data_IF_797759844593
#
_entry.id   IF_797759844593
#
_cell.length_a   1.000
_cell.length_b   1.000
_cell.length_c   1.000
_cell.angle_alpha   90.00
_cell.angle_beta   90.00
_cell.angle_gamma   90.00
#
_symmetry.space_group_name_H-M   'P 1'
#
loop_
_entity.id
_entity.type
_entity.pdbx_description
1 polymer ?
#
# COMPACT_ATOMS: atom_id res chain seq x y z
N UNK A 1 21.82 22.37 15.33
CA UNK A 1 20.65 21.26 15.86
C UNK A 1 19.83 20.77 15.09
N UNK A 2 20.22 19.71 13.90
CA UNK A 2 19.44 18.97 13.47
C UNK A 2 19.94 17.31 13.43
N UNK A 3 18.74 16.39 13.26
CA UNK A 3 19.00 14.81 12.94
C UNK A 3 18.62 14.71 14.37
N UNK A 4 16.92 14.30 14.59
CA UNK A 4 16.66 13.07 15.29
C UNK A 4 15.45 12.78 14.35
N UNK A 5 15.10 12.90 13.28
CA UNK A 5 13.97 12.60 12.41
C UNK A 5 14.22 11.97 11.41
N UNK A 6 15.93 11.51 10.96
CA UNK A 6 15.99 10.68 10.03
C UNK A 6 16.39 9.04 10.22
N UNK A 7 16.63 9.16 12.14
CA UNK A 7 16.97 7.38 12.55
C UNK A 7 15.71 6.69 12.42
N UNK A 8 14.42 7.35 12.89
CA UNK A 8 12.97 7.05 12.79
C UNK A 8 13.12 5.93 11.42
N UNK A 9 13.07 6.60 10.55
CA UNK A 9 13.11 5.95 8.71
C UNK A 9 14.03 4.98 8.80
N UNK A 10 14.95 4.88 9.07
CA UNK A 10 16.52 4.08 9.02
C UNK A 10 16.37 3.02 9.72
N UNK A 11 15.71 2.83 11.09
CA UNK A 11 15.24 1.93 11.80
C UNK A 11 13.67 1.47 11.17
N UNK A 12 13.10 2.16 10.76
CA UNK A 12 11.91 1.21 10.34
C UNK A 12 11.82 0.27 8.78
N UNK A 13 13.25 0.87 8.19
CA UNK A 13 13.78 -0.15 7.21
C UNK A 13 14.34 -1.56 7.70
N UNK A 14 14.88 -1.63 8.68
CA UNK A 14 15.61 -2.92 9.17
C UNK A 14 14.44 -3.88 9.97
N UNK A 15 14.56 -5.00 9.45
CA UNK A 15 13.74 -6.21 9.41
C UNK A 15 12.17 -5.64 10.16
N UNK A 16 11.88 -6.18 8.63
CA UNK A 16 10.01 -6.68 8.66
C UNK A 16 9.69 -7.59 9.62
N UNK A 17 8.99 -7.88 10.52
CA UNK A 17 8.90 -8.90 11.38
C UNK A 17 7.56 -9.98 10.71
N UNK A 18 6.63 -9.11 10.26
CA UNK A 18 5.47 -9.75 10.31
C UNK A 18 4.90 -8.83 8.98
N UNK A 19 3.86 -9.95 8.45
CA UNK A 19 2.76 -9.88 6.87
C UNK A 19 1.76 -9.34 7.36
N UNK A 20 1.15 -10.07 8.17
CA UNK A 20 -0.31 -9.19 9.07
C UNK A 20 -0.23 -9.27 10.45
N UNK A 21 -0.67 -8.28 11.00
CA UNK A 21 -0.82 -7.54 12.28
C UNK A 21 -2.66 -7.99 12.71
N UNK A 22 -3.30 -8.97 13.54
CA UNK A 22 -4.63 -9.04 13.95
C UNK A 22 -4.77 -8.31 15.35
N UNK A 23 -5.30 -7.27 14.98
CA UNK A 23 -5.88 -6.64 16.24
C UNK A 23 -7.24 -7.04 16.40
N UNK A 24 -8.08 -7.66 17.64
CA UNK A 24 -9.57 -7.79 17.81
C UNK A 24 -9.16 -8.28 19.78
N UNK A 25 -10.55 -8.44 20.18
CA UNK A 25 -10.28 -8.36 21.38
C UNK A 25 -10.46 -10.02 21.34
N UNK A 26 -9.47 -10.44 22.69
CA UNK A 26 -9.00 -11.84 22.87
C UNK A 26 -10.05 -12.95 23.72
N UNK A 27 -11.05 -11.95 24.78
CA UNK A 27 -11.98 -12.74 25.19
C UNK A 27 -13.37 -13.12 24.67
N UNK A 28 -13.21 -12.69 23.36
CA UNK A 28 -14.68 -12.60 22.52
C UNK A 28 -14.43 -13.67 21.33
N UNK A 29 -12.98 -13.52 20.57
CA UNK A 29 -12.73 -14.20 19.36
C UNK A 29 -11.53 -15.27 19.12
N UNK A 30 -10.95 -15.46 20.40
CA UNK A 30 -9.22 -15.76 20.34
C UNK A 30 -9.43 -17.12 19.95
N UNK A 31 -10.60 -17.85 20.52
CA UNK A 31 -10.22 -20.01 20.58
C UNK A 31 -11.70 -20.01 19.39
N UNK A 32 -12.19 -18.94 18.59
CA UNK A 32 -12.67 -18.96 17.69
C UNK A 32 -12.73 -18.69 16.46
N UNK A 33 -13.23 -17.51 15.83
CA UNK A 33 -12.97 -17.36 14.44
C UNK A 33 -11.33 -16.51 14.26
N UNK A 34 -10.79 -16.07 15.11
CA UNK A 34 -9.18 -15.87 15.35
C UNK A 34 -8.35 -16.57 15.17
N UNK A 35 -8.36 -18.00 15.79
CA UNK A 35 -7.97 -19.39 16.17
C UNK A 35 -7.82 -19.76 14.09
N UNK A 36 -8.61 -20.26 13.83
CA UNK A 36 -9.38 -20.78 12.44
C UNK A 36 -9.05 -19.52 11.37
N UNK A 37 -9.05 -18.10 11.40
CA UNK A 37 -8.55 -17.69 10.48
C UNK A 37 -6.65 -17.35 10.18
N UNK A 38 -5.85 -17.24 11.49
CA UNK A 38 -4.74 -17.94 12.18
C UNK A 38 -4.38 -19.19 11.33
N UNK A 39 -4.81 -20.17 11.29
CA UNK A 39 -4.50 -21.58 11.04
C UNK A 39 -4.83 -21.77 9.43
N UNK A 40 -5.31 -20.60 8.87
CA UNK A 40 -5.62 -20.83 7.71
C UNK A 40 -4.86 -19.60 6.83
N UNK A 41 -3.71 -19.08 7.64
CA UNK A 41 -3.02 -17.95 6.88
C UNK A 41 -1.67 -18.74 7.38
N UNK A 42 -1.78 -19.47 7.92
CA UNK A 42 -0.38 -20.60 8.42
C UNK A 42 0.62 -21.59 6.82
N UNK A 43 -0.99 -22.28 6.22
CA UNK A 43 -0.38 -22.77 5.01
C UNK A 43 0.06 -21.93 3.66
N UNK A 44 -0.36 -21.13 3.58
CA UNK A 44 0.28 -19.83 2.63
C UNK A 44 1.48 -19.09 2.87
N UNK A 45 2.32 -19.62 4.18
CA UNK A 45 3.69 -19.20 4.37
C UNK A 45 3.80 -17.64 5.01
N UNK A 46 2.04 -16.97 5.32
CA UNK A 46 2.61 -15.42 5.58
C UNK A 46 2.41 -15.30 7.06
N UNK A 47 3.33 -14.74 7.62
CA UNK A 47 4.03 -14.20 8.94
C UNK A 47 3.00 -13.69 9.66
N UNK A 48 2.37 -14.08 10.44
CA UNK A 48 1.39 -13.66 11.11
C UNK A 48 1.36 -12.76 12.95
N UNK A 49 1.54 -11.98 12.64
CA UNK A 49 1.14 -11.52 14.56
C UNK A 49 0.09 -11.28 15.28
N UNK A 50 -0.17 -12.22 15.84
CA UNK A 50 -1.72 -12.30 16.73
C UNK A 50 -0.99 -11.79 17.96
N UNK A 51 -2.15 -10.02 18.03
CA UNK A 51 -1.73 -10.07 19.17
C UNK A 51 -3.02 -10.47 20.95
N UNK A 52 -1.93 -10.77 21.81
CA UNK A 52 -2.82 -11.36 23.05
C UNK A 52 -2.81 -10.46 24.04
N UNK A 53 -3.99 -9.98 24.40
CA UNK A 53 -4.24 -8.75 25.31
C UNK A 53 -4.29 -9.53 26.81
N UNK A 54 -4.21 -11.07 26.93
CA UNK A 54 -3.96 -11.55 28.12
C UNK A 54 -2.76 -11.93 28.67
N UNK A 55 -2.06 -11.70 27.54
CA UNK A 55 -0.26 -11.46 28.31
C UNK A 55 0.41 -10.78 28.32
N UNK A 56 -0.74 -8.93 28.04
CA UNK A 56 0.51 -7.99 28.73
C UNK A 56 0.23 -7.84 30.19
N UNK A 57 1.07 -6.97 30.56
CA UNK A 57 1.31 -6.04 31.89
C UNK A 57 1.72 -4.67 31.38
N UNK A 58 0.72 -3.79 32.30
CA UNK A 58 1.36 -2.36 31.73
C UNK A 58 0.10 -1.53 31.42
N UNK A 59 -0.14 -0.43 31.12
CA UNK A 59 -1.00 0.99 30.35
C UNK A 59 -0.73 1.35 29.24
N UNK A 60 0.50 0.63 28.97
CA UNK A 60 1.30 1.25 27.67
C UNK A 60 1.54 0.50 26.80
N UNK A 61 0.99 0.60 25.49
CA UNK A 61 1.48 0.14 24.00
C UNK A 61 3.08 -0.78 24.21
N UNK A 62 3.44 -2.07 24.17
CA UNK A 62 4.97 -1.92 24.62
C UNK A 62 5.76 -2.02 22.86
N UNK A 63 7.10 -1.34 23.35
CA UNK A 63 7.76 -1.09 21.74
C UNK A 63 7.46 -2.14 20.91
N UNK A 64 7.62 -3.24 21.44
CA UNK A 64 7.88 -4.72 20.69
C UNK A 64 6.26 -4.68 19.71
N UNK A 65 5.46 -4.43 20.39
CA UNK A 65 3.93 -4.26 19.46
C UNK A 65 3.78 -3.00 18.33
N UNK A 66 4.12 -1.97 19.02
CA UNK A 66 4.09 -0.97 18.27
C UNK A 66 5.21 -0.94 16.93
N UNK A 67 6.32 -1.63 16.87
CA UNK A 67 6.99 -2.24 15.60
C UNK A 67 6.29 -2.91 14.76
N UNK A 68 5.45 -4.49 15.65
CA UNK A 68 4.89 -4.89 14.92
C UNK A 68 3.99 -4.57 13.95
N UNK A 69 2.73 -3.54 14.68
CA UNK A 69 1.86 -3.12 13.79
C UNK A 69 2.18 -2.31 12.80
N UNK A 70 3.62 -1.15 12.70
CA UNK A 70 4.32 -0.28 12.40
C UNK A 70 5.32 -1.02 10.59
N UNK A 71 5.10 -2.58 11.24
CA UNK A 71 6.17 -2.99 10.33
C UNK A 71 5.06 -4.39 9.80
N UNK A 72 3.67 -4.45 10.09
CA UNK A 72 3.40 -5.26 9.30
C UNK A 72 2.39 -4.15 8.23
N UNK A 73 2.43 -5.52 7.32
CA UNK A 73 1.79 -5.02 5.67
C UNK A 73 0.53 -4.44 5.86
N UNK A 74 -0.44 -5.77 6.36
CA UNK A 74 -1.65 -6.01 6.64
C UNK A 74 -2.04 -5.70 7.82
N UNK A 75 -3.42 -4.74 8.06
CA UNK A 75 -4.14 -4.86 9.37
C UNK A 75 -4.69 -5.05 9.29
N UNK A 76 -5.50 -6.34 9.89
CA UNK A 76 -6.94 -6.85 10.24
C UNK A 76 -7.06 -6.43 11.53
N UNK A 77 -8.55 -6.16 11.62
CA UNK A 77 -9.51 -5.45 12.53
C UNK A 77 -10.41 -6.38 12.39
N UNK A 78 -10.65 -7.34 13.88
CA UNK A 78 -11.55 -8.55 14.16
C UNK A 78 -12.71 -7.28 15.09
N UNK A 79 -13.95 -6.34 14.72
CA UNK A 79 -14.76 -5.56 15.47
C UNK A 79 -15.69 -7.30 16.29
N UNK A 80 -15.80 -7.39 17.29
CA UNK A 80 -16.56 -8.46 17.95
C UNK A 80 -17.53 -7.02 18.77
N UNK A 81 -18.54 -7.96 19.75
CA UNK A 81 -19.71 -7.24 20.49
C UNK A 81 -18.89 -6.30 21.51
N UNK A 82 -17.72 -6.30 22.34
CA UNK A 82 -16.70 -6.23 22.91
C UNK A 82 -15.31 -5.38 22.88
N UNK A 83 -15.26 -5.44 21.88
CA UNK A 83 -14.23 -4.71 21.30
C UNK A 83 -13.84 -3.34 21.98
N UNK A 84 -14.79 -2.77 21.80
CA UNK A 84 -14.17 -1.16 21.92
C UNK A 84 -14.35 -1.28 23.73
N UNK A 85 -14.30 -2.17 24.42
CA UNK A 85 -14.44 -2.07 26.08
C UNK A 85 -12.94 -2.34 26.02
N UNK A 86 -12.12 -2.92 25.41
CA UNK A 86 -10.87 -2.71 25.39
C UNK A 86 -10.05 -1.73 25.25
N UNK A 87 -9.43 -0.71 26.31
CA UNK A 87 -8.56 0.33 26.16
C UNK A 87 -7.05 -0.13 25.03
N UNK A 88 -6.89 -1.26 24.84
CA UNK A 88 -5.50 -2.11 24.18
C UNK A 88 -6.17 -1.48 22.75
N UNK A 89 -7.50 -2.88 22.55
CA UNK A 89 -7.85 -2.43 21.34
C UNK A 89 -8.27 -1.18 20.50
N UNK A 90 -8.19 -0.30 21.55
CA UNK A 90 -8.67 1.13 21.24
C UNK A 90 -7.53 1.41 21.08
N UNK A 91 -6.11 1.21 21.66
CA UNK A 91 -5.15 2.26 21.67
C UNK A 91 -4.56 1.56 20.43
N UNK A 92 -4.64 0.43 19.55
CA UNK A 92 -4.11 0.12 18.73
C UNK A 92 -4.91 0.53 17.26
N UNK A 93 -5.97 0.15 17.57
CA UNK A 93 -6.69 0.61 16.69
C UNK A 93 -6.42 2.51 16.03
N UNK A 94 -5.74 3.14 16.74
CA UNK A 94 -5.43 4.41 16.68
C UNK A 94 -4.17 4.20 15.82
N UNK A 95 -3.48 3.39 16.39
CA UNK A 95 -1.84 3.13 15.59
C UNK A 95 -2.16 2.89 14.30
N UNK A 96 -3.06 1.75 13.96
CA UNK A 96 -3.14 0.76 12.86
C UNK A 96 -3.62 1.97 11.76
N UNK A 97 -4.56 3.11 12.29
CA UNK A 97 -5.12 4.14 11.15
C UNK A 97 -4.32 4.88 10.98
N UNK A 98 -2.86 5.94 11.93
CA UNK A 98 -1.91 6.17 11.59
C UNK A 98 -1.06 5.62 10.77
N UNK A 99 -0.70 4.34 10.27
CA UNK A 99 0.11 3.66 9.24
C UNK A 99 -0.66 3.70 8.01
N UNK A 100 0.38 3.80 7.09
CA UNK A 100 0.20 3.79 5.53
C UNK A 100 -0.11 2.14 5.10
N UNK A 101 -1.06 1.44 5.55
CA UNK A 101 -0.75 -0.20 5.21
C UNK A 101 -2.13 -0.39 4.66
N UNK A 102 -2.59 -1.94 4.20
CA UNK A 102 -4.14 -2.15 4.10
C UNK A 102 -4.36 -1.88 5.26
N UNK A 103 -5.96 -1.70 5.39
CA UNK A 103 -6.69 -1.81 6.18
C UNK A 103 -8.10 -3.05 6.28
N UNK A 104 -7.75 -3.95 6.80
CA UNK A 104 -9.21 -5.42 6.53
C UNK A 104 -10.02 -5.25 7.55
N UNK A 105 -11.11 -4.58 7.70
CA UNK A 105 -12.01 -4.87 8.94
C UNK A 105 -12.69 -5.81 8.79
N UNK A 106 -12.87 -6.47 9.68
CA UNK A 106 -14.03 -7.82 9.76
C UNK A 106 -15.23 -7.15 11.43
N UNK A 107 -16.62 -7.33 10.74
CA UNK A 107 -17.66 -7.46 11.25
C UNK A 107 -18.07 -8.55 11.70
N UNK A 108 -17.39 -8.71 13.20
CA UNK A 108 -18.16 -10.64 13.06
C UNK A 108 -18.81 -10.67 15.06
N UNK A 109 -20.33 -11.16 14.17
CA UNK A 109 -21.05 -10.39 14.87
C UNK A 109 -21.75 -9.27 15.26
N UNK A 110 -21.42 -8.34 14.89
CA UNK A 110 -21.96 -7.07 15.31
C UNK A 110 -21.87 -6.09 13.77
N UNK A 111 -23.35 -4.94 13.41
CA UNK A 111 -23.50 -4.82 12.65
C UNK A 111 -22.69 -3.64 12.31
N UNK A 112 -21.40 -3.44 11.15
CA UNK A 112 -20.82 -2.24 11.08
C UNK A 112 -21.82 -0.90 11.45
N UNK A 113 -23.05 -0.97 11.19
CA UNK A 113 -23.46 0.65 11.49
C UNK A 113 -23.15 0.89 12.95
N UNK A 114 -22.82 -0.08 14.25
CA UNK A 114 -22.97 0.20 15.63
C UNK A 114 -21.34 0.51 15.27
N UNK A 115 -20.73 -0.25 14.79
CA UNK A 115 -19.10 0.32 14.81
C UNK A 115 -18.99 1.98 14.27
N UNK A 116 -19.60 1.83 13.17
CA UNK A 116 -19.40 3.34 12.77
C UNK A 116 -19.93 4.54 13.42
N UNK A 117 -21.01 4.17 14.27
CA UNK A 117 -21.89 5.26 14.71
C UNK A 117 -21.37 5.49 16.12
N UNK A 118 -21.05 4.37 16.48
CA UNK A 118 -20.65 3.70 18.10
C UNK A 118 -21.92 3.72 18.79
N UNK A 119 -23.03 2.87 18.07
CA UNK A 119 -24.37 2.46 18.76
C UNK A 119 -24.11 1.41 19.95
N UNK A 120 -25.11 0.87 20.39
CA UNK A 120 -25.29 -0.14 20.72
C UNK A 120 -24.10 -0.59 21.75
N UNK A 121 -23.53 -1.69 22.02
CA UNK A 121 -22.15 -2.28 22.70
C UNK A 121 -21.55 -1.08 23.17
N UNK A 122 -21.02 -0.64 21.97
CA UNK A 122 -20.15 0.78 21.38
C UNK A 122 -20.44 1.59 22.17
N UNK A 123 -21.56 2.10 22.48
CA UNK A 123 -22.14 3.33 23.47
C UNK A 123 -21.57 2.78 24.86
N UNK A 124 -22.30 2.03 24.82
CA UNK A 124 -22.02 1.50 26.71
C UNK A 124 -20.81 1.75 26.92
N UNK A 125 -19.57 1.12 26.24
CA UNK A 125 -18.24 1.10 26.20
C UNK A 125 -17.43 2.25 26.27
N UNK A 126 -18.00 3.23 25.07
CA UNK A 126 -17.63 4.30 25.35
C UNK A 126 -17.94 5.56 26.77
N UNK A 127 -19.21 5.08 26.77
CA UNK A 127 -20.04 6.09 28.24
C UNK A 127 -18.92 5.74 29.20
N UNK A 128 -18.37 4.53 29.54
CA UNK A 128 -17.36 3.73 30.68
C UNK A 128 -16.21 4.67 30.64
N UNK A 129 -15.85 4.65 29.12
CA UNK A 129 -14.30 5.55 29.35
C UNK A 129 -14.27 6.33 29.49
N UNK A 130 -15.65 7.45 28.81
CA UNK A 130 -16.05 8.65 29.47
C UNK A 130 -15.66 9.50 30.71
N UNK A 131 -16.36 8.27 31.54
CA UNK A 131 -16.20 8.13 33.07
C UNK A 131 -14.77 8.13 33.53
N UNK A 132 -14.17 6.96 32.89
CA UNK A 132 -12.73 6.39 33.52
C UNK A 132 -11.95 7.18 33.26
N UNK A 133 -11.83 7.99 32.04
CA UNK A 133 -10.67 9.37 31.84
C UNK A 133 -11.42 10.53 31.47
N UNK A 134 -12.18 10.90 32.63
CA UNK A 134 -12.69 12.40 32.89
C UNK A 134 -11.61 13.41 31.99
N UNK A 135 -10.58 13.04 32.91
CA UNK A 135 -9.38 14.07 32.53
C UNK A 135 -8.54 14.04 31.72
N UNK A 136 -8.75 13.28 30.29
CA UNK A 136 -8.14 12.45 29.25
C UNK A 136 -9.01 12.24 28.08
N UNK A 137 -10.15 13.39 28.26
CA UNK A 137 -10.88 13.16 27.15
C UNK A 137 -10.56 13.82 25.66
N UNK A 138 -9.79 13.81 25.50
CA UNK A 138 -9.20 13.62 24.32
C UNK A 138 -8.62 12.54 23.71
N UNK A 139 -7.78 11.89 24.73
CA UNK A 139 -7.85 10.15 24.48
C UNK A 139 -8.65 9.67 23.80
N UNK A 140 -10.13 9.54 24.69
CA UNK A 140 -11.40 9.10 24.69
C UNK A 140 -12.18 9.61 22.82
N UNK A 141 -12.39 10.68 22.57
CA UNK A 141 -12.32 11.60 20.86
C UNK A 141 -11.37 10.88 20.16
N UNK A 142 -9.91 10.58 21.09
CA UNK A 142 -9.09 9.79 19.73
C UNK A 142 -9.58 8.76 18.80
N UNK A 143 -10.10 7.60 20.09
CA UNK A 143 -10.49 6.16 19.59
C UNK A 143 -11.60 6.16 19.53
N UNK A 144 -12.79 7.58 19.87
CA UNK A 144 -14.17 7.50 18.63
C UNK A 144 -13.96 7.81 17.27
N UNK A 145 -12.68 8.69 17.20
CA UNK A 145 -12.52 9.08 15.32
C UNK A 145 -11.77 8.21 14.43
N UNK A 146 -10.88 7.39 15.08
CA UNK A 146 -10.08 6.07 14.71
C UNK A 146 -11.44 4.59 14.30
N UNK A 147 -12.24 4.90 15.52
CA UNK A 147 -13.29 3.58 15.32
C UNK A 147 -14.19 4.06 14.51
N UNK A 148 -14.94 5.14 13.91
CA UNK A 148 -15.62 5.88 13.13
C UNK A 148 -15.06 5.87 11.44
N UNK A 149 -13.53 5.90 11.39
CA UNK A 149 -12.98 6.39 10.32
C UNK A 149 -12.60 4.59 9.89
N UNK A 150 -12.40 3.61 11.19
CA UNK A 150 -12.33 1.91 10.05
C UNK A 150 -13.41 1.75 9.95
N UNK A 151 -14.86 1.75 10.55
CA UNK A 151 -16.33 1.43 10.40
C UNK A 151 -16.41 1.96 9.23
N UNK A 152 -16.21 2.93 8.72
CA UNK A 152 -16.13 3.43 7.02
C UNK A 152 -15.80 3.00 5.78
N UNK A 153 -14.55 1.59 6.45
CA UNK A 153 -13.98 1.12 5.49
C UNK A 153 -14.61 0.30 4.98
N UNK A 154 -14.33 -0.37 3.95
CA UNK A 154 -15.04 -2.29 2.88
C UNK A 154 -14.32 -2.73 3.96
N UNK A 155 -15.14 -3.42 4.19
CA UNK A 155 -14.81 -4.58 4.80
C UNK A 155 -15.68 -6.28 5.00
N UNK A 156 -15.10 -7.12 6.16
CA UNK A 156 -16.41 -8.09 5.85
C UNK A 156 -17.09 -8.41 6.99
N UNK A 157 -18.16 -8.64 6.43
CA UNK A 157 -19.38 -9.13 7.70
C UNK A 157 -19.86 -10.32 7.64
N UNK A 158 -20.00 -10.86 9.31
CA UNK A 158 -19.93 -12.24 9.40
C UNK A 158 -21.67 -12.30 9.65
N UNK A 159 -22.28 -11.49 9.29
CA UNK A 159 -24.15 -11.57 9.08
C UNK A 159 -24.21 -11.94 7.49
N UNK A 160 -23.19 -11.19 6.51
CA UNK A 160 -23.65 -11.25 5.29
C UNK A 160 -22.58 -12.74 4.86
N UNK A 161 -21.52 -12.88 5.00
CA UNK A 161 -20.90 -13.94 4.46
C UNK A 161 -20.87 -14.85 5.15
N UNK A 162 -21.70 -16.18 5.28
CA UNK A 162 -21.86 -17.02 6.11
C UNK A 162 -21.39 -18.41 5.13
N UNK A 163 -21.32 -19.56 5.59
CA UNK A 163 -20.25 -20.09 7.18
C UNK A 163 -18.92 -19.34 7.54
N UNK A 164 -18.75 -19.22 8.26
CA UNK A 164 -17.71 -18.92 9.23
C UNK A 164 -15.94 -19.34 8.25
N UNK A 165 -16.51 -20.53 7.68
CA UNK A 165 -15.23 -21.22 6.93
C UNK A 165 -15.52 -20.34 5.34
N UNK A 166 -15.93 -19.45 4.80
CA UNK A 166 -16.32 -19.00 3.92
C UNK A 166 -15.89 -17.89 3.84
N UNK A 167 -16.24 -17.43 5.06
CA UNK A 167 -15.78 -15.89 5.25
C UNK A 167 -14.12 -15.65 5.90
N UNK A 168 -13.75 -17.00 6.17
CA UNK A 168 -12.02 -16.53 6.77
C UNK A 168 -11.43 -17.09 4.89
N UNK A 169 -12.24 -17.87 4.02
CA UNK A 169 -11.59 -18.43 2.91
C UNK A 169 -11.76 -16.73 2.00
N UNK A 170 -13.06 -16.15 2.25
CA UNK A 170 -12.82 -14.43 1.57
C UNK A 170 -11.81 -13.46 2.28
N UNK A 171 -11.77 -13.71 3.21
CA UNK A 171 -10.78 -12.65 4.07
C UNK A 171 -9.21 -13.11 4.31
N UNK A 172 -8.85 -14.86 3.79
CA UNK A 172 -7.23 -15.09 3.54
C UNK A 172 -6.99 -14.66 1.95
N UNK A 173 -8.28 -14.63 1.03
CA UNK A 173 -7.75 -14.69 -0.76
C UNK A 173 -7.67 -12.79 -0.68
N UNK A 174 -8.18 -11.74 0.26
CA UNK A 174 -8.16 -10.84 0.32
C UNK A 174 -6.62 -9.98 0.79
N UNK A 175 -6.76 -10.61 1.58
CA UNK A 175 -4.84 -10.50 2.43
C UNK A 175 -4.23 -11.12 1.49
N UNK A 176 -3.96 -12.28 0.69
CA UNK A 176 -3.43 -12.42 0.23
C UNK A 176 -2.77 -11.46 -1.49
N UNK A 177 -4.22 -10.90 -1.95
CA UNK A 177 -4.59 -10.36 -3.04
C UNK A 177 -3.60 -8.81 -2.50
N UNK A 178 -4.11 -8.01 -1.29
CA UNK A 178 -3.57 -7.15 -1.11
C UNK A 178 -1.59 -6.98 -0.42
N UNK A 179 -1.33 -8.63 -0.25
CA UNK A 179 0.07 -8.88 -0.21
C UNK A 179 0.51 -8.70 -1.12
N UNK A 180 0.27 -9.08 -2.31
CA UNK A 180 0.35 -9.16 -3.98
C UNK A 180 0.62 -7.60 -4.77
N UNK A 181 -0.45 -7.03 -4.28
CA UNK A 181 -0.77 -6.00 -4.72
C UNK A 181 0.58 -5.03 -4.51
N UNK A 182 1.85 -5.15 -4.04
CA UNK A 182 2.61 -3.90 -3.45
C UNK A 182 2.39 -4.06 -1.87
N UNK A 183 3.07 -4.49 -1.02
CA UNK A 183 2.94 -3.69 0.41
C UNK A 183 5.03 -4.41 0.59
N UNK A 184 5.53 -4.40 -0.47
CA UNK A 184 7.68 -3.72 -0.26
C UNK A 184 7.17 -2.66 -0.29
N UNK A 185 7.23 -1.96 1.19
CA UNK A 185 8.79 -1.30 1.08
C UNK A 185 9.53 -1.71 0.06
N UNK A 186 9.59 -1.35 -1.39
CA UNK A 186 10.55 -1.89 -2.01
C UNK A 186 11.66 -1.99 -1.17
N UNK A 187 12.12 -2.92 -1.32
CA UNK A 187 13.47 -3.41 -0.69
C UNK A 187 14.89 -2.32 -1.56
N UNK A 188 14.80 -0.94 -1.06
CA UNK A 188 15.86 -0.07 -1.35
C UNK A 188 17.19 -0.57 -0.83
N UNK A 189 16.81 -1.39 0.46
CA UNK A 189 18.13 -2.02 0.38
C UNK A 189 18.82 -1.92 -1.51
N UNK A 190 20.09 -1.58 -1.49
CA UNK A 190 20.50 -1.33 -3.13
C UNK A 190 19.99 -0.35 -4.21
N UNK A 191 19.07 0.26 -3.62
CA UNK A 191 18.79 1.65 -4.21
C UNK A 191 19.43 2.90 -4.12
N UNK A 192 19.90 3.48 -4.90
CA UNK A 192 21.01 4.76 -4.00
C UNK A 192 20.28 6.05 -4.50
N UNK A 193 19.79 6.53 -3.84
CA UNK A 193 19.24 8.46 -3.93
C UNK A 193 17.87 8.30 -4.23
N UNK A 194 16.96 7.09 -4.32
CA UNK A 194 15.47 7.00 -4.36
C UNK A 194 14.42 7.93 -3.54
N UNK A 195 15.21 7.73 -2.26
CA UNK A 195 14.18 7.82 -1.45
C UNK A 195 13.92 9.45 -1.54
N UNK A 196 15.07 10.66 -2.09
CA UNK A 196 14.70 11.74 -2.35
C UNK A 196 13.93 12.29 -3.53
N UNK A 197 14.08 11.71 -5.02
CA UNK A 197 13.61 11.55 -5.99
C UNK A 197 12.20 11.17 -5.74
N UNK A 198 11.78 10.30 -4.84
CA UNK A 198 10.67 9.85 -4.80
C UNK A 198 9.72 10.91 -3.53
N UNK A 199 10.15 11.34 -2.60
CA UNK A 199 9.72 12.71 -1.90
C UNK A 199 9.37 13.71 -2.72
N UNK A 200 10.13 14.05 -4.04
CA UNK A 200 9.96 15.31 -4.54
C UNK A 200 9.05 14.91 -5.56
N UNK A 201 8.67 13.72 -6.08
CA UNK A 201 7.21 13.15 -6.70
C UNK A 201 6.24 12.80 -5.96
N UNK A 202 6.44 12.34 -4.54
CA UNK A 202 5.33 12.20 -4.00
C UNK A 202 4.53 13.23 -3.83
N UNK A 203 5.36 14.85 -3.44
CA UNK A 203 4.82 16.28 -3.38
C UNK A 203 3.64 16.78 -4.45
N UNK A 204 4.31 16.10 -6.17
CA UNK A 204 3.36 16.33 -7.14
C UNK A 204 2.13 15.40 -7.09
N UNK A 205 2.34 14.39 -6.08
CA UNK A 205 1.05 13.63 -6.32
C UNK A 205 -0.17 14.43 -4.87
N UNK A 206 0.41 14.97 -4.68
CA UNK A 206 -0.33 15.59 -3.11
C UNK A 206 -1.23 16.45 -2.79
N UNK A 207 -1.28 17.20 -4.32
CA UNK A 207 -2.23 18.47 -3.89
C UNK A 207 -4.00 17.81 -3.96
N UNK A 208 -4.11 18.05 -2.53
CA UNK A 208 -5.67 18.10 -2.14
C UNK A 208 -6.58 17.67 -2.61
N UNK A 209 -6.66 17.09 -3.73
CA UNK A 209 -8.11 17.28 -4.73
C UNK A 209 -8.11 15.30 -4.94
N UNK A 210 -8.81 15.43 -4.62
CA UNK A 210 -9.55 13.84 -5.04
C UNK A 210 -9.70 13.51 -6.74
N UNK A 211 -9.20 14.53 -8.00
CA UNK A 211 -8.99 14.29 -9.14
C UNK A 211 -8.51 13.12 -9.94
N UNK A 212 -8.59 12.97 -10.60
CA UNK A 212 -7.61 11.62 -11.62
C UNK A 212 -6.51 12.65 -11.73
N UNK A 213 -5.46 11.97 -12.04
CA UNK A 213 -4.16 12.65 -12.22
C UNK A 213 -3.27 11.41 -13.15
N UNK A 214 -2.22 12.35 -13.82
CA UNK A 214 -0.71 11.49 -14.77
C UNK A 214 0.18 12.13 -14.52
N UNK A 215 1.31 11.79 -14.34
CA UNK A 215 2.58 12.14 -13.97
C UNK A 215 3.14 11.19 -15.34
N UNK A 216 4.23 11.86 -15.95
CA UNK A 216 5.24 11.56 -16.55
C UNK A 216 6.91 11.17 -16.04
N UNK A 217 7.35 10.17 -16.36
CA UNK A 217 8.67 10.25 -16.11
C UNK A 217 9.40 10.55 -17.13
N UNK A 218 10.71 11.11 -17.66
CA UNK A 218 11.19 11.61 -18.67
C UNK A 218 12.62 11.19 -18.20
N UNK A 219 13.67 10.48 -19.26
CA UNK A 219 14.75 10.51 -19.39
C UNK A 219 15.18 9.73 -19.94
N UNK A 220 17.30 9.11 -20.23
CA UNK A 220 17.53 8.56 -20.92
C UNK A 220 17.39 7.40 -20.46
N UNK A 221 17.66 6.25 -21.51
CA UNK A 221 17.63 4.49 -21.36
C UNK A 221 18.62 4.48 -19.81
N UNK A 222 18.18 3.61 -19.36
CA UNK A 222 19.14 3.01 -17.94
C UNK A 222 19.34 4.01 -16.57
N UNK A 223 18.74 5.25 -16.38
CA UNK A 223 18.91 6.24 -15.58
C UNK A 223 18.20 5.99 -14.61
N UNK A 224 17.15 5.11 -14.72
CA UNK A 224 16.81 4.60 -12.92
C UNK A 224 14.99 4.73 -13.23
N UNK A 225 14.35 5.09 -14.31
CA UNK A 225 13.06 5.42 -14.11
C UNK A 225 11.85 4.86 -13.49
N UNK A 226 12.56 3.00 -14.11
CA UNK A 226 11.55 2.11 -13.96
C UNK A 226 11.36 1.50 -12.12
N UNK A 227 12.43 2.16 -12.13
CA UNK A 227 13.27 2.04 -10.33
C UNK A 227 11.69 3.13 -9.72
N UNK A 228 12.13 4.05 -9.77
CA UNK A 228 11.90 5.08 -9.30
C UNK A 228 9.87 4.79 -9.67
N UNK A 229 9.60 4.46 -10.60
CA UNK A 229 8.39 4.74 -11.07
C UNK A 229 7.58 3.05 -9.93
N UNK A 230 8.64 2.19 -9.90
CA UNK A 230 8.12 0.89 -9.12
C UNK A 230 8.70 1.06 -7.26
N UNK A 231 9.32 1.85 -6.99
CA UNK A 231 9.13 2.45 -5.34
C UNK A 231 7.94 2.97 -4.93
N UNK A 232 7.95 4.01 -6.00
CA UNK A 232 6.82 4.76 -5.57
C UNK A 232 5.47 4.11 -5.66
N UNK A 233 5.13 3.09 -7.04
CA UNK A 233 4.06 1.92 -6.66
C UNK A 233 4.09 1.25 -5.71
N UNK A 234 5.09 0.67 -5.00
CA UNK A 234 4.85 -0.10 -3.54
C UNK A 234 5.02 1.09 -2.75
N UNK A 235 5.30 2.02 -2.92
CA UNK A 235 5.04 2.74 -1.71
C UNK A 235 3.54 3.53 -1.71
N UNK A 236 2.70 3.49 -2.47
CA UNK A 236 1.41 4.36 -2.47
C UNK A 236 0.61 3.74 -2.62
N UNK A 237 0.76 2.24 -3.18
CA UNK A 237 -0.36 1.23 -3.67
C UNK A 237 -1.67 1.00 -2.32
N UNK A 238 -1.42 1.55 -1.21
CA UNK A 238 -2.23 0.79 0.15
C UNK A 238 -3.60 2.05 0.06
N UNK A 239 -3.16 2.98 -0.64
CA UNK A 239 -4.35 4.39 -1.03
C UNK A 239 -5.44 3.99 -1.97
N UNK A 240 -5.47 3.17 -2.82
CA UNK A 240 -6.31 2.72 -3.71
C UNK A 240 -6.39 1.67 -3.74
N UNK A 241 -7.53 1.06 -4.38
CA UNK A 241 -8.66 -0.09 -4.51
C UNK A 241 -8.17 -1.05 -5.40
N UNK A 242 -7.49 -0.61 -6.44
CA UNK A 242 -6.38 -1.51 -7.54
C UNK A 242 -5.54 -0.55 -7.92
N UNK A 243 -4.32 -2.05 -7.89
CA UNK A 243 -2.93 -1.56 -8.72
C UNK A 243 -2.78 -2.38 -9.65
N UNK A 244 -2.06 -2.28 -10.66
CA UNK A 244 -1.60 -2.69 -11.54
C UNK A 244 0.09 -1.85 -12.34
N UNK A 245 1.02 -2.53 -12.39
CA UNK A 245 1.68 -2.23 -13.18
C UNK A 245 2.29 -3.23 -14.77
N UNK A 246 1.87 -1.96 -15.59
CA UNK A 246 2.52 -2.90 -16.65
C UNK A 246 3.98 -2.49 -17.43
N UNK A 247 4.53 -3.55 -17.08
CA UNK A 247 6.07 -3.41 -17.37
C UNK A 247 6.25 -3.89 -19.03
N UNK A 248 7.35 -2.76 -19.22
CA UNK A 248 8.06 -3.02 -20.45
C UNK A 248 6.73 -2.70 -21.51
N UNK A 249 6.22 -1.81 -21.42
CA UNK A 249 4.80 -1.86 -22.47
C UNK A 249 5.64 -1.80 -23.62
N UNK A 250 6.92 -0.83 -24.32
CA UNK A 250 7.47 -0.99 -25.77
C UNK A 250 7.41 -2.26 -26.40
N UNK A 251 8.45 -3.22 -24.93
CA UNK A 251 8.70 -4.63 -25.71
C UNK A 251 7.51 -5.46 -26.08
N UNK A 252 6.33 -5.20 -25.25
CA UNK A 252 5.24 -6.36 -25.16
C UNK A 252 4.40 -5.72 -26.90
N UNK A 253 4.59 -4.73 -27.30
CA UNK A 253 4.05 -4.14 -28.39
C UNK A 253 5.07 -4.61 -29.59
N UNK A 254 6.63 -4.70 -29.48
CA UNK A 254 7.31 -5.09 -30.51
C UNK A 254 7.28 -6.87 -30.23
N UNK A 255 6.96 -7.44 -29.14
CA UNK A 255 6.55 -8.71 -29.49
C UNK A 255 5.01 -9.41 -29.87
N UNK A 256 4.13 -8.39 -30.42
CA UNK A 256 2.67 -8.70 -30.48
C UNK A 256 1.65 -8.72 -29.68
N UNK A 257 2.40 -9.19 -28.00
CA UNK A 257 1.51 -9.31 -27.18
C UNK A 257 1.01 -8.16 -26.11
N UNK A 258 0.39 -6.89 -26.55
CA UNK A 258 0.01 -6.05 -26.30
C UNK A 258 -1.47 -6.28 -26.01
N UNK A 259 -2.15 -6.85 -26.73
CA UNK A 259 -3.44 -7.46 -26.02
C UNK A 259 -4.01 -8.52 -25.13
N UNK A 260 -2.62 -9.30 -25.19
CA UNK A 260 -2.89 -10.08 -23.63
C UNK A 260 -1.89 -9.19 -22.25
N UNK A 261 -1.62 -7.95 -22.94
CA UNK A 261 -1.37 -7.48 -21.39
C UNK A 261 -2.63 -6.49 -21.27
N UNK A 262 -3.03 -5.71 -22.64
CA UNK A 262 -4.38 -5.29 -22.43
C UNK A 262 -5.55 -6.20 -21.08
N UNK A 263 -5.47 -7.56 -21.20
CA UNK A 263 -6.51 -8.39 -21.22
C UNK A 263 -6.34 -8.46 -19.58
N UNK A 264 -5.40 -9.18 -19.26
CA UNK A 264 -4.68 -9.11 -17.95
C UNK A 264 -4.42 -7.49 -16.77
N UNK A 265 -4.22 -6.82 -17.87
CA UNK A 265 -4.75 -5.05 -17.00
C UNK A 265 -5.75 -4.93 -16.34
N UNK A 266 -7.27 -5.30 -17.55
CA UNK A 266 -8.35 -5.17 -17.35
C UNK A 266 -8.84 -6.02 -16.24
N UNK A 267 -8.71 -6.89 -16.42
CA UNK A 267 -9.31 -8.14 -15.95
C UNK A 267 -9.08 -8.16 -14.50
N UNK A 268 -7.45 -8.07 -13.87
CA UNK A 268 -7.24 -7.56 -12.55
C UNK A 268 -7.65 -6.12 -12.40
N UNK A 269 -7.52 -4.99 -12.83
CA UNK A 269 -8.11 -3.63 -12.43
C UNK A 269 -9.47 -3.66 -12.28
N UNK A 270 -10.80 -4.94 -13.02
CA UNK A 270 -12.20 -5.17 -12.69
C UNK A 270 -12.19 -6.45 -11.52
N UNK A 271 -11.37 -6.53 -11.52
CA UNK A 271 -11.69 -7.68 -10.33
C UNK A 271 -12.39 -8.95 -11.12
N UNK A 272 -12.09 -9.67 -12.68
CA UNK A 272 -13.21 -10.13 -13.04
C UNK A 272 -12.17 -11.55 -14.50
N UNK A 273 -12.06 -12.14 -13.99
CA UNK A 273 -11.02 -13.30 -14.47
C UNK A 273 -11.96 -13.73 -15.50
N UNK A 274 -13.16 -13.48 -15.87
CA UNK A 274 -14.18 -13.45 -17.53
C UNK A 274 -14.13 -12.59 -18.35
N UNK A 275 -13.97 -11.45 -17.93
CA UNK A 275 -13.65 -10.57 -18.62
C UNK A 275 -12.49 -10.22 -20.08
N UNK A 276 -13.15 -10.72 -21.22
CA UNK A 276 -12.50 -10.43 -22.18
C UNK A 276 -13.00 -9.66 -23.21
N UNK A 277 -12.19 -9.22 -23.45
CA UNK A 277 -12.26 -7.66 -24.38
C UNK A 277 -11.56 -7.92 -25.63
N UNK A 278 -12.05 -8.23 -26.59
CA UNK A 278 -12.17 -8.84 -27.92
C UNK A 278 -11.83 -7.40 -28.95
N UNK A 279 -12.23 -6.39 -28.32
CA UNK A 279 -12.24 -5.24 -29.41
C UNK A 279 -11.41 -4.47 -29.27
N UNK A 280 -10.61 -3.63 -30.05
CA UNK A 280 -9.45 -2.49 -30.19
C UNK A 280 -10.00 -1.59 -29.26
N UNK A 281 -11.13 -1.12 -28.84
CA UNK A 281 -11.82 -0.18 -28.17
C UNK A 281 -12.08 -0.83 -26.92
N UNK A 282 -12.24 -0.19 -25.70
CA UNK A 282 -13.16 -0.56 -24.54
C UNK A 282 -14.83 0.09 -24.67
N UNK A 283 -15.21 -0.83 -25.74
CA UNK A 283 -16.75 -0.99 -26.28
C UNK A 283 -18.24 -0.76 -26.13
N UNK A 284 -18.00 -1.39 -24.51
CA UNK A 284 -19.16 -1.14 -23.34
C UNK A 284 -19.21 -0.33 -22.78
N UNK A 285 -20.21 0.45 -22.87
CA UNK A 285 -20.26 1.77 -21.35
C UNK A 285 -20.04 1.40 -20.41
N UNK A 286 -20.95 -0.01 -20.03
CA UNK A 286 -20.91 -0.83 -18.46
C UNK A 286 -19.39 -0.82 -18.13
N UNK A 287 -18.78 -1.24 -18.97
CA UNK A 287 -16.90 -1.07 -18.59
C UNK A 287 -16.61 -0.01 -18.03
N UNK A 288 -16.51 1.01 -19.29
CA UNK A 288 -16.06 2.51 -18.61
C UNK A 288 -17.02 3.18 -17.54
N UNK A 289 -18.31 2.86 -17.35
CA UNK A 289 -19.18 3.43 -15.81
C UNK A 289 -18.25 2.74 -14.48
N UNK A 290 -17.68 1.06 -14.77
CA UNK A 290 -16.87 0.63 -13.84
C UNK A 290 -15.89 1.06 -13.08
N UNK A 291 -15.01 1.32 -14.70
CA UNK A 291 -13.62 1.93 -14.42
C UNK A 291 -13.69 3.11 -13.74
N UNK A 292 -14.66 3.96 -13.96
CA UNK A 292 -15.11 5.21 -13.56
C UNK A 292 -15.14 5.21 -11.81
N UNK A 293 -15.87 4.57 -11.20
CA UNK A 293 -16.12 4.14 -10.14
C UNK A 293 -14.76 3.78 -9.30
N UNK A 294 -13.78 3.16 -9.96
CA UNK A 294 -12.32 2.73 -9.09
C UNK A 294 -11.75 3.60 -8.92
N UNK A 295 -10.97 3.72 -8.23
CA UNK A 295 -10.18 4.38 -7.36
C UNK A 295 -8.42 3.56 -8.02
N UNK A 296 -7.43 3.86 -8.67
CA UNK A 296 -6.58 2.70 -9.54
C UNK A 296 -5.33 3.44 -8.73
N UNK A 297 -4.17 2.92 -8.88
CA UNK A 297 -2.43 3.34 -9.39
C UNK A 297 -2.15 2.32 -10.45
N UNK A 298 -1.85 3.12 -11.51
CA UNK A 298 -1.65 1.82 -12.54
C UNK A 298 -0.39 2.84 -12.77
N UNK A 299 0.95 1.88 -13.73
CA UNK A 299 2.50 2.40 -14.11
C UNK A 299 2.27 1.96 -15.05
N UNK A 300 2.68 2.32 -16.12
CA UNK A 300 2.79 2.29 -17.52
C UNK A 300 4.36 2.30 -17.92
N UNK A 301 5.02 1.90 -17.98
CA UNK A 301 6.68 1.52 -17.81
C UNK A 301 6.97 1.77 -19.34
N UNK A 302 7.97 2.09 -20.04
CA UNK A 302 8.82 2.09 -21.23
C UNK A 302 7.95 2.04 -22.45
N UNK A 303 7.12 3.38 -22.23
CA UNK A 303 5.77 3.87 -23.53
C UNK A 303 6.25 4.17 -24.65
N UNK A 304 6.59 4.41 -25.51
CA UNK A 304 7.50 4.71 -26.51
C UNK A 304 6.71 5.23 -27.55
N UNK A 305 5.54 4.87 -27.72
CA UNK A 305 4.22 5.63 -28.93
C UNK A 305 3.01 5.73 -28.18
N UNK A 306 2.06 6.75 -28.54
CA UNK A 306 0.84 7.34 -28.16
C UNK A 306 -0.25 6.23 -28.28
N UNK A 307 0.29 5.45 -29.33
CA UNK A 307 -0.91 4.48 -29.52
C UNK A 307 -1.02 3.37 -29.01
N UNK A 308 0.26 3.14 -28.23
CA UNK A 308 0.48 1.93 -26.85
C UNK A 308 -0.54 2.32 -26.12
N UNK A 309 -0.34 3.33 -25.60
CA UNK A 309 -0.92 4.35 -24.27
C UNK A 309 -2.57 4.22 -24.98
N UNK A 310 -2.84 4.39 -26.00
CA UNK A 310 -4.38 4.62 -26.47
C UNK A 310 -4.94 3.46 -26.15
N UNK A 311 -4.55 2.09 -26.64
CA UNK A 311 -4.77 0.93 -26.97
C UNK A 311 -4.77 0.27 -25.47
N UNK A 312 -3.85 0.24 -24.58
CA UNK A 312 -4.18 0.14 -22.98
C UNK A 312 -5.22 0.44 -22.53
N UNK A 313 -5.39 1.87 -22.39
CA UNK A 313 -6.34 2.51 -21.58
C UNK A 313 -7.76 2.92 -22.35
N UNK A 314 -7.89 2.66 -24.01
CA UNK A 314 -8.86 3.49 -24.36
C UNK A 314 -9.68 4.53 -24.48
N UNK A 315 -8.35 5.47 -24.14
CA UNK A 315 -8.66 7.27 -23.93
C UNK A 315 -8.47 7.26 -22.23
N UNK A 316 -8.18 8.92 -22.09
CA UNK A 316 -7.46 9.61 -20.85
C UNK A 316 -8.61 9.47 -19.51
N UNK A 317 -9.90 9.87 -19.97
CA UNK A 317 -10.79 10.03 -18.70
C UNK A 317 -11.58 9.07 -18.27
N UNK A 318 -10.75 8.02 -17.85
CA UNK A 318 -11.50 6.51 -17.68
C UNK A 318 -11.61 6.14 -16.20
N UNK A 319 -10.78 6.44 -15.15
CA UNK A 319 -10.56 6.35 -13.97
C UNK A 319 -11.61 7.19 -12.63
N UNK A 320 -11.76 6.56 -12.07
CA UNK A 320 -12.26 7.14 -10.78
C UNK A 320 -11.47 8.14 -10.03
N UNK A 321 -12.39 9.02 -9.15
CA UNK A 321 -11.80 10.20 -8.29
C UNK A 321 -10.47 9.69 -7.88
N UNK A 322 -9.73 10.36 -7.55
CA UNK A 322 -8.59 10.36 -6.94
C UNK A 322 -7.54 9.08 -7.50
N UNK A 323 -7.71 8.81 -8.61
CA UNK A 323 -6.46 7.68 -9.21
C UNK A 323 -5.72 8.20 -9.82
N UNK A 324 -4.78 7.34 -9.83
CA UNK A 324 -3.14 8.15 -10.13
C UNK A 324 -2.75 7.06 -11.48
N UNK A 325 -2.04 7.73 -12.39
CA UNK A 325 -1.45 7.03 -13.72
C UNK A 325 0.03 7.85 -13.94
N UNK A 326 0.87 6.95 -13.78
CA UNK A 326 2.56 7.12 -13.62
C UNK A 326 2.86 6.28 -15.23
N UNK A 327 3.42 7.28 -15.93
CA UNK A 327 3.93 6.76 -17.42
C UNK A 327 5.80 7.15 -17.39
N UNK A 328 5.98 6.15 -17.56
CA UNK A 328 7.84 5.64 -18.38
C UNK A 328 8.27 6.31 -19.29
N UNK A 329 8.79 6.75 -19.45
CA UNK A 329 9.08 7.38 -21.35
C UNK A 329 10.87 7.36 -21.62
N UNK A 330 11.36 7.29 -22.54
CA UNK A 330 12.21 7.96 -23.19
C UNK A 330 12.17 9.33 -24.45
N UNK A 331 10.95 9.78 -24.43
CA UNK A 331 10.47 10.32 -25.56
C UNK A 331 9.43 11.34 -24.83
N UNK A 332 9.79 12.47 -24.08
CA UNK A 332 9.20 13.75 -23.70
C UNK A 332 7.79 13.94 -24.55
N UNK A 333 8.16 13.92 -25.92
CA UNK A 333 7.00 14.37 -26.41
C UNK A 333 5.65 13.07 -25.97
N UNK A 334 6.07 11.74 -26.02
CA UNK A 334 5.32 10.74 -25.77
C UNK A 334 4.12 11.38 -24.89
N UNK A 335 4.89 11.92 -23.83
CA UNK A 335 4.10 12.56 -22.32
C UNK A 335 2.63 13.34 -22.72
N UNK A 336 3.99 14.31 -23.63
CA UNK A 336 2.62 15.65 -24.03
C UNK A 336 1.30 14.70 -24.65
N UNK A 337 1.59 14.00 -25.28
CA UNK A 337 0.89 13.15 -26.63
C UNK A 337 -0.48 12.76 -25.72
N UNK A 338 0.32 12.55 -24.84
CA UNK A 338 -0.87 11.60 -23.49
C UNK A 338 -1.53 12.10 -22.72
N UNK A 339 -1.40 13.57 -23.07
CA UNK A 339 -2.11 14.76 -21.80
C UNK A 339 -1.74 14.81 -20.90
N UNK A 340 -0.48 14.59 -20.61
CA UNK A 340 0.70 15.20 -19.47
C UNK A 340 0.88 16.76 -19.87
N UNK A 341 0.52 17.27 -18.45
CA UNK A 341 0.73 18.68 -18.02
C UNK A 341 2.14 19.22 -17.82
N UNK A 342 3.03 19.50 -18.58
CA UNK A 342 4.72 19.80 -18.09
C UNK A 342 4.83 20.39 -16.93
N UNK A 343 4.18 20.56 -16.11
CA UNK A 343 4.68 20.88 -14.16
C UNK A 343 4.41 19.12 -13.58
N UNK A 344 3.48 18.55 -14.79
CA UNK A 344 3.65 17.08 -14.23
C UNK A 344 4.33 15.84 -14.52
N UNK A 345 5.59 16.71 -15.48
CA UNK A 345 6.70 15.68 -15.96
C UNK A 345 7.55 16.33 -15.45
N UNK A 346 8.00 14.52 -14.67
CA UNK A 346 9.35 14.86 -13.85
C UNK A 346 10.30 14.17 -15.01
N UNK A 347 11.47 15.10 -15.19
CA UNK A 347 12.74 14.10 -15.53
C UNK A 347 13.43 13.66 -14.65
N UNK A 348 13.83 12.28 -14.81
CA UNK A 348 14.99 11.85 -13.90
C UNK A 348 16.30 12.11 -14.20
N UNK A 349 16.68 12.90 -12.82
CA UNK A 349 18.06 13.67 -12.75
C UNK A 349 18.94 12.32 -12.66
N UNK A 350 20.19 12.69 -12.99
CA UNK A 350 21.68 11.78 -12.88
C UNK A 350 22.18 11.33 -11.19
N UNK A 351 22.25 10.26 -10.77
CA UNK A 351 23.02 9.99 -9.44
C UNK A 351 24.50 11.07 -9.48
N UNK A 352 24.17 11.67 -8.43
CA UNK A 352 25.38 12.55 -8.19
C UNK A 352 26.61 11.54 -7.80
N UNK A 353 27.76 12.20 -7.88
CA UNK A 353 29.22 11.52 -7.72
C UNK A 353 29.57 10.88 -6.12
N UNK A 354 28.43 11.01 -5.59
CA UNK A 354 28.48 10.48 -3.76
C UNK A 354 27.74 8.72 -4.22
N UNK A 355 26.29 8.96 -5.22
CA UNK A 355 25.18 8.15 -5.14
C UNK A 355 25.85 7.37 -6.46
N UNK A 356 26.46 7.91 -7.35
CA UNK A 356 26.77 7.09 -8.34
C UNK A 356 28.60 5.78 -7.51
N UNK A 357 29.32 6.62 -7.29
CA UNK A 357 30.25 5.58 -6.36
C UNK A 357 29.71 4.40 -5.26
N UNK A 358 28.86 5.00 -4.50
CA UNK A 358 27.36 3.90 -3.66
C UNK A 358 27.18 3.09 -4.47
N UNK A 359 26.58 3.37 -5.57
CA UNK A 359 25.89 2.42 -6.34
C UNK A 359 27.13 1.24 -7.22
N UNK A 360 27.69 1.88 -7.72
CA UNK A 360 29.37 1.05 -8.18
C UNK A 360 29.86 0.44 -7.02
N UNK A 361 29.74 0.53 -6.18
CA UNK A 361 30.45 -0.54 -4.64
C UNK A 361 29.27 -1.54 -4.41
N UNK A 362 28.09 -1.14 -4.31
CA UNK A 362 26.70 -1.86 -3.95
C UNK A 362 26.92 -2.86 -5.25
N UNK A 363 27.10 -2.95 -6.36
CA UNK A 363 26.85 -3.58 -7.47
C UNK A 363 28.37 -4.57 -7.98
N UNK A 364 29.18 -3.93 -7.40
CA UNK A 364 30.44 -4.32 -8.05
C UNK A 364 30.76 -5.40 -6.43
N UNK A 365 31.03 -4.66 -5.65
CA UNK A 365 31.62 -4.98 -4.11
C UNK A 365 30.12 -6.07 -3.50
N UNK A 366 29.16 -5.86 -3.68
CA UNK A 366 27.87 -6.00 -2.73
C UNK A 366 28.48 -5.52 -1.45
N UNK A 367 29.05 -4.42 -0.88
CA UNK A 367 29.32 -3.36 -0.16
C UNK A 367 28.38 -2.17 -0.40
N UNK A 368 28.31 -1.26 0.72
CA UNK A 368 27.99 0.09 0.57
C UNK A 368 28.55 1.13 1.12
N UNK A 369 30.03 0.66 1.24
CA UNK A 369 30.52 1.77 0.86
C UNK A 369 32.41 1.21 0.32
N UNK A 370 32.83 2.30 -0.60
CA UNK A 370 34.21 1.60 -0.68
C UNK A 370 34.95 1.35 0.06
N UNK A 371 35.53 0.24 -0.01
CA UNK A 371 36.50 -0.62 0.63
C UNK A 371 37.71 0.47 0.49
N UNK A 372 37.87 1.33 1.56
CA UNK A 372 38.96 1.79 1.50
C UNK A 372 40.56 0.84 0.92
N UNK A 373 40.75 0.72 -0.07
CA UNK A 373 41.82 0.71 -0.84
C UNK A 373 43.00 1.68 -0.26
N UNK A 374 43.89 1.45 0.98
CA UNK A 374 44.76 2.18 1.59
C UNK A 374 45.87 2.11 -0.03
N UNK A 375 45.96 3.16 -0.95
CA UNK A 375 47.35 3.26 -1.64
C UNK A 375 48.25 3.79 -0.83
N UNK A 376 48.70 2.10 -0.22
CA UNK A 376 50.46 2.12 -0.53
C UNK A 376 50.64 2.18 -2.03
N UNK A 377 51.10 3.65 -2.09
CA UNK A 377 52.51 3.93 -2.57
C UNK A 377 52.92 3.94 -2.18
N UNK A 378 53.79 2.76 -1.46
CA UNK A 378 55.18 1.92 -1.20
C UNK A 378 55.82 2.01 -2.79
N UNK A 379 56.63 3.18 -3.27
CA UNK A 379 58.20 3.19 -3.93
C UNK A 379 58.60 1.77 -4.68
N UNK A 380 58.62 1.03 -5.63
CA UNK A 380 59.79 0.90 -6.27
C UNK A 380 60.43 1.91 -7.48
N UNK A 381 61.36 2.54 -6.74
CA UNK A 381 62.55 3.34 -7.36
C UNK A 381 63.51 2.54 -6.88
#
# INVERSE_FOLDING_TARGET
MFSTKSSSAADMIKARIYDVFLSFRGKDTRDGFVSHLYKYLCPKNIQTFIDDEELRKGDEISGALLMAIQGSRVSVIVFSKDYASSKWCLAELVKIMDCNKWIVPVFYGVDPRDVRNQTGSFADAFAKHEENFKHELEKVKTWRTALTAAGKLFGWDSQVTRPDSTLVDEIVKDIVKKLNCGTSSANLEGFVGIERRMQEVLSLFQDGFPDFRMLGFWGMGGIGKTILADAIYHHVSNGFQSCYFLANVREHDERRELFNLRQKFHSTILEDENLSISTPTIGSGFLKDRLSKKKVLIVCDDVSKLSQFEFLFGGIDRFGPGSRVIVTTRNKQVLIQCGIDLDRIYEVEELDEDESVQLFCQRAFKSSHPIEYHWSYQRWF
#
